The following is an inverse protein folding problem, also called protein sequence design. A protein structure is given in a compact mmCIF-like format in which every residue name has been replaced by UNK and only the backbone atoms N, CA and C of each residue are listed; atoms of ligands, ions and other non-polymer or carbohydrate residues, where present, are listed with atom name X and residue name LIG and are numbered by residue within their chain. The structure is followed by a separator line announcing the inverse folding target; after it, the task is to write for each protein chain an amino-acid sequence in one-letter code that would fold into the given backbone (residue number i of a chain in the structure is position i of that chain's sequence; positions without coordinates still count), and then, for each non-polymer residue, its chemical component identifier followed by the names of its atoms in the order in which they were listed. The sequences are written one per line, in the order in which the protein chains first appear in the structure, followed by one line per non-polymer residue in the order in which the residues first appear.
data_IF_111009831648
#
_entry.id   IF_111009831648
#
_cell.length_a   1.000
_cell.length_b   1.000
_cell.length_c   1.000
_cell.angle_alpha   90.00
_cell.angle_beta   90.00
_cell.angle_gamma   90.00
#
_symmetry.space_group_name_H-M   'P 1'
#
loop_
_entity.id
_entity.type
_entity.pdbx_description
1 polymer ?
#
# COMPACT_ATOMS: atom_id res chain seq x y z
N UNK A 1 2.47 16.01 7.62
CA UNK A 1 2.22 14.80 7.16
C UNK A 1 3.70 14.33 6.59
N UNK A 2 3.94 13.59 6.59
CA UNK A 2 5.38 12.84 6.48
C UNK A 2 5.44 11.64 5.83
N UNK A 3 6.66 11.41 5.17
CA UNK A 3 7.10 10.18 4.49
C UNK A 3 7.67 8.99 4.85
N UNK A 4 7.95 8.00 5.55
CA UNK A 4 9.18 7.84 6.06
C UNK A 4 8.94 6.14 5.88
N UNK A 5 10.23 5.04 5.51
CA UNK A 5 10.21 3.94 6.09
C UNK A 5 9.07 3.35 7.00
N UNK A 6 8.49 2.05 6.56
CA UNK A 6 8.02 1.43 7.13
C UNK A 6 8.87 0.79 8.10
N UNK A 7 7.73 0.61 9.37
CA UNK A 7 8.49 -0.54 10.60
C UNK A 7 7.70 -1.64 10.96
N UNK A 8 8.01 -2.59 11.87
CA UNK A 8 7.07 -3.68 12.07
C UNK A 8 6.22 -3.13 12.44
N UNK A 9 5.45 -2.77 13.21
CA UNK A 9 4.11 -2.26 14.07
C UNK A 9 3.39 -2.15 12.60
N UNK A 10 3.68 -1.07 11.20
CA UNK A 10 2.92 -0.65 10.44
C UNK A 10 2.30 -2.10 9.81
N UNK A 11 2.68 -3.41 9.61
CA UNK A 11 1.94 -3.89 9.01
C UNK A 11 0.42 -4.35 9.52
N UNK A 12 -0.12 -4.15 10.07
CA UNK A 12 -1.45 -4.52 10.41
C UNK A 12 -1.92 -2.80 9.30
N UNK A 13 -1.90 -1.68 9.25
CA UNK A 13 -2.26 -0.36 9.20
C UNK A 13 -2.00 -0.87 7.01
N UNK A 14 -0.73 -1.72 7.21
CA UNK A 14 -0.42 -1.36 5.56
C UNK A 14 -1.26 -2.21 5.42
N UNK A 15 -1.76 -3.74 5.77
CA UNK A 15 -2.37 -4.76 5.20
C UNK A 15 -4.38 -3.83 4.98
N UNK A 16 -4.35 -3.24 6.38
CA UNK A 16 -5.53 -2.41 6.06
C UNK A 16 -5.80 -1.99 4.78
N UNK A 17 -4.94 -0.68 4.50
CA UNK A 17 -4.97 0.33 3.33
C UNK A 17 -4.70 -0.84 2.04
N UNK A 18 -4.40 -1.98 2.26
CA UNK A 18 -4.40 -2.56 0.84
C UNK A 18 -5.46 -2.82 0.38
N UNK A 19 -6.52 -3.40 1.40
CA UNK A 19 -7.75 -4.04 0.91
C UNK A 19 -8.85 -3.09 1.07
N UNK A 20 -8.84 -1.59 1.99
CA UNK A 20 -9.68 -0.90 1.86
C UNK A 20 -9.48 -0.24 0.07
N UNK A 21 -8.30 -0.10 -0.15
CA UNK A 21 -7.99 0.87 -1.25
C UNK A 21 -8.66 -0.02 -2.42
N UNK A 22 -7.85 -1.22 -2.22
CA UNK A 22 -8.30 -2.15 -3.25
C UNK A 22 -9.84 -2.51 -3.48
N UNK A 23 -10.68 -2.64 -2.66
CA UNK A 23 -12.11 -2.91 -2.32
C UNK A 23 -12.92 -1.41 -3.01
N UNK A 24 -12.39 -0.24 -2.61
CA UNK A 24 -12.93 1.09 -3.36
C UNK A 24 -12.17 1.35 -4.71
N UNK A 25 -10.99 1.04 -5.28
CA UNK A 25 -10.42 1.14 -6.28
C UNK A 25 -11.29 0.42 -7.63
N UNK A 26 -11.32 -0.69 -7.27
CA UNK A 26 -11.88 -1.92 -7.99
C UNK A 26 -13.05 -2.22 -8.59
N UNK A 27 -14.05 -1.56 -7.15
CA UNK A 27 -15.91 -1.83 -7.54
C UNK A 27 -16.42 -1.72 -8.83
N UNK A 28 -16.88 -2.61 -8.86
CA UNK A 28 -17.56 -2.60 -10.35
C UNK A 28 -16.49 -3.43 -11.54
N UNK A 29 -15.30 -3.65 -11.13
CA UNK A 29 -14.17 -3.94 -12.41
C UNK A 29 -13.65 -5.27 -11.98
N UNK A 30 -13.60 -5.81 -10.49
CA UNK A 30 -12.89 -7.18 -9.93
C UNK A 30 -14.50 -7.79 -9.63
N UNK A 31 -14.88 -9.09 -9.26
CA UNK A 31 -15.97 -9.74 -8.81
C UNK A 31 -15.85 -9.05 -7.41
N UNK A 32 -17.16 -8.74 -6.98
CA UNK A 32 -17.61 -8.37 -5.43
C UNK A 32 -17.41 -9.49 -4.38
N UNK A 33 -17.69 -10.76 -4.80
CA UNK A 33 -16.87 -11.89 -4.26
C UNK A 33 -16.15 -11.96 -3.62
N UNK A 34 -14.86 -11.68 -4.57
CA UNK A 34 -13.76 -11.68 -4.29
C UNK A 34 -12.84 -10.52 -3.70
N UNK A 35 -13.54 -9.18 -4.13
CA UNK A 35 -13.40 -8.00 -3.45
C UNK A 35 -13.61 -8.09 -2.03
N UNK A 36 -15.11 -8.82 -1.70
CA UNK A 36 -15.59 -8.74 -0.32
C UNK A 36 -14.37 -10.39 0.77
N UNK A 37 -14.04 -11.14 -0.06
CA UNK A 37 -13.04 -11.83 0.63
C UNK A 37 -11.82 -11.19 1.08
N UNK A 38 -11.38 -10.47 0.37
CA UNK A 38 -10.22 -9.83 0.88
C UNK A 38 -10.49 -9.23 2.26
N UNK A 39 -9.12 -9.76 3.27
CA UNK A 39 -8.58 -10.02 4.60
C UNK A 39 -7.50 -8.62 4.57
N UNK A 40 -7.38 -8.25 5.64
CA UNK A 40 -6.07 -7.23 5.75
C UNK A 40 -5.27 -8.80 6.36
N UNK A 41 -4.43 -9.23 5.95
CA UNK A 41 -3.69 -10.27 6.28
C UNK A 41 -2.15 -9.34 7.03
N UNK A 42 -1.53 -10.04 8.02
CA UNK A 42 -0.41 -9.70 8.31
C UNK A 42 0.50 -10.03 7.73
N UNK A 43 0.72 -9.33 6.80
CA UNK A 43 1.54 -9.53 5.38
C UNK A 43 3.05 -9.58 6.30
N UNK A 44 3.96 -10.19 5.94
CA UNK A 44 5.67 -10.47 6.40
C UNK A 44 6.08 -9.40 5.07
N UNK A 45 5.92 -8.07 5.60
CA UNK A 45 6.37 -6.98 5.35
C UNK A 45 8.03 -6.78 5.39
N UNK A 46 8.61 -6.82 4.30
CA UNK A 46 10.34 -6.46 4.56
C UNK A 46 10.15 -5.01 4.47
N UNK A 47 10.51 -4.04 5.98
CA UNK A 47 10.23 -2.84 5.82
C UNK A 47 10.80 -1.98 4.80
N UNK A 48 12.18 -2.67 4.74
CA UNK A 48 13.39 -1.83 3.85
C UNK A 48 12.51 -1.67 2.39
N UNK A 49 11.25 -2.45 1.81
CA UNK A 49 10.99 -2.30 0.88
C UNK A 49 9.25 -1.13 0.85
N UNK A 50 9.37 -1.06 1.82
CA UNK A 50 7.97 0.05 2.35
C UNK A 50 8.18 1.30 2.76
N UNK A 51 7.71 2.26 2.04
CA UNK A 51 6.83 3.83 2.57
C UNK A 51 5.73 3.87 2.74
N UNK A 52 5.73 4.44 4.13
CA UNK A 52 4.51 4.76 4.51
C UNK A 52 4.32 5.94 4.51
N UNK A 53 2.89 6.88 4.55
CA UNK A 53 2.19 8.16 4.70
C UNK A 53 1.53 8.51 6.07
N UNK A 54 2.21 9.50 6.82
CA UNK A 54 1.38 8.91 8.07
C UNK A 54 1.00 10.44 8.56
N UNK A 55 0.28 10.84 9.24
CA UNK A 55 -0.54 12.03 9.01
C UNK A 55 0.09 12.55 10.60
N UNK A 56 -0.17 13.99 10.77
CA UNK A 56 0.80 14.47 11.90
C UNK A 56 0.44 13.67 13.69
N UNK A 57 -1.46 13.30 13.45
CA UNK A 57 -1.58 12.59 14.46
C UNK A 57 -1.18 10.73 14.63
N UNK A 58 -0.03 10.76 13.37
CA UNK A 58 0.56 9.56 14.12
C UNK A 58 -0.66 8.24 13.13
N UNK A 59 -1.15 8.75 12.04
CA UNK A 59 -2.43 7.68 11.41
C UNK A 59 -1.38 7.34 10.59
N UNK A 60 -1.30 5.87 10.24
CA UNK A 60 -0.29 5.66 8.67
C UNK A 60 -1.77 5.36 7.96
N UNK A 61 -1.82 6.07 6.48
CA UNK A 61 -3.36 6.51 6.15
C UNK A 61 -2.33 5.86 4.56
N UNK A 62 -1.35 5.85 3.99
CA UNK A 62 -1.02 5.19 3.14
C UNK A 62 0.44 4.60 2.76
N UNK A 63 0.92 3.76 1.53
CA UNK A 63 2.18 3.02 1.35
C UNK A 63 2.41 3.31 0.35
N UNK A 64 3.62 2.98 0.23
CA UNK A 64 4.41 2.36 -1.51
C UNK A 64 5.26 1.18 -1.02
N UNK A 65 4.66 0.48 -2.07
CA UNK A 65 6.22 -1.17 -2.14
C UNK A 65 6.77 -0.83 -3.22
N UNK A 66 8.48 -0.92 -2.85
CA UNK A 66 9.38 -0.52 -3.86
C UNK A 66 10.13 -1.33 -4.23
N UNK A 67 11.05 -2.00 -5.18
CA UNK A 67 11.82 -2.97 -5.21
C UNK A 67 12.77 -2.80 -6.82
N UNK A 68 13.87 -3.81 -6.67
CA UNK A 68 14.26 -3.65 -7.72
C UNK A 68 13.50 -4.46 -8.82
N UNK A 69 13.53 -4.00 -9.98
CA UNK A 69 12.50 -4.31 -11.20
C UNK A 69 12.52 -6.09 -11.30
N UNK A 70 12.00 -6.27 -11.70
CA UNK A 70 11.11 -7.49 -12.31
C UNK A 70 11.59 -7.85 -13.43
N UNK A 71 11.25 -6.90 -14.57
CA UNK A 71 12.17 -7.03 -15.51
C UNK A 71 13.53 -7.48 -16.25
N UNK A 72 13.65 -8.65 -16.42
CA UNK A 72 15.03 -9.12 -16.61
C UNK A 72 15.80 -8.30 -17.52
N UNK A 73 14.91 -7.35 -18.74
CA UNK A 73 15.89 -6.77 -19.22
C UNK A 73 16.22 -5.76 -18.92
N UNK A 74 15.85 -5.10 -17.89
CA UNK A 74 16.13 -3.82 -17.11
C UNK A 74 16.22 -4.39 -15.57
N UNK A 75 17.59 -4.77 -15.46
CA UNK A 75 17.96 -5.52 -14.28
C UNK A 75 18.33 -4.02 -13.01
N UNK A 76 18.99 -3.36 -13.76
CA UNK A 76 19.52 -1.96 -12.94
C UNK A 76 18.35 -1.41 -12.19
N UNK A 77 17.16 -1.08 -13.11
CA UNK A 77 15.80 -0.28 -12.98
C UNK A 77 15.66 -0.85 -11.32
N UNK A 78 14.82 0.46 -10.78
CA UNK A 78 13.51 0.38 -9.81
C UNK A 78 12.30 0.12 -10.58
N UNK A 79 11.34 -0.43 -8.96
CA UNK A 79 10.11 -0.44 -9.69
C UNK A 79 8.94 -0.34 -8.32
N UNK A 80 7.84 0.46 -8.90
CA UNK A 80 7.08 0.79 -7.64
C UNK A 80 5.89 -0.29 -8.17
N UNK A 81 5.85 -1.63 -7.07
CA UNK A 81 5.32 -2.93 -6.83
C UNK A 81 3.73 -2.12 -6.55
N UNK A 82 3.58 -0.93 -5.71
CA UNK A 82 2.45 -0.99 -5.41
C UNK A 82 2.60 0.38 -4.81
N UNK A 83 1.16 1.34 -5.03
CA UNK A 83 0.77 2.31 -4.56
C UNK A 83 -0.56 2.70 -3.84
N UNK A 84 -1.01 2.78 -2.78
CA UNK A 84 -2.11 2.59 -2.24
C UNK A 84 -2.26 3.76 -0.87
N UNK A 85 -3.71 4.48 -0.94
CA UNK A 85 -4.23 4.96 0.45
C UNK A 85 -5.23 5.14 0.76
N UNK A 86 -5.86 4.93 1.74
CA UNK A 86 -6.90 4.62 2.65
C UNK A 86 -7.76 5.48 1.47
N UNK A 87 -8.87 5.04 0.83
CA UNK A 87 -10.02 6.11 -0.01
C UNK A 87 -10.64 7.46 0.34
N UNK A 88 -10.41 7.68 1.89
CA UNK A 88 -11.12 8.88 2.52
C UNK A 88 -9.75 10.15 2.58
N UNK A 89 -8.81 9.43 2.27
CA UNK A 89 -7.29 10.40 1.87
C UNK A 89 -7.00 10.83 0.26
N UNK A 90 -7.88 9.93 -0.57
CA UNK A 90 -7.66 10.19 -2.20
C UNK A 90 -7.65 11.87 -2.45
N UNK A 91 -7.16 12.29 -3.53
CA UNK A 91 -7.17 13.94 -4.33
C UNK A 91 -6.93 14.67 -2.99
N UNK A 92 -5.71 14.72 -2.19
CA UNK A 92 -5.07 15.35 -1.19
C UNK A 92 -3.61 15.44 -1.57
N UNK A 93 -3.12 14.71 -2.30
CA UNK A 93 -2.39 15.22 -2.97
C UNK A 93 -2.14 17.46 -3.13
N UNK A 94 -1.03 17.64 -3.20
CA UNK A 94 -0.45 19.39 -3.49
C UNK A 94 0.32 19.26 -4.30
#
# INVERSE_FOLDING_TARGET
MTVRPAKPEDAAAIGKIYCDSWKAAYKGIVPQDYLDSLTPDDRTINPANYLVLESEEGVVFGLANLGSSRDKERPDWGELRAIYLLPEYWRKGS
#
